data_IF_558953606858
#
_entry.id   IF_558953606858
#
_cell.length_a   1.000
_cell.length_b   1.000
_cell.length_c   1.000
_cell.angle_alpha   90.00
_cell.angle_beta   90.00
_cell.angle_gamma   90.00
#
_symmetry.space_group_name_H-M   'P 1'
#
loop_
_entity.id
_entity.type
_entity.pdbx_description
1 polymer ?
#
# COMPACT_ATOMS: atom_id res chain seq x y z
N UNK A 1 19.73 -10.21 0.71
CA UNK A 1 18.93 -10.29 -0.08
C UNK A 1 18.00 -11.72 -0.95
N UNK A 2 19.22 -11.90 -1.59
CA UNK A 2 18.75 -13.13 -2.49
C UNK A 2 18.84 -14.72 -1.09
N UNK A 3 19.18 -14.35 -0.57
CA UNK A 3 18.58 -15.77 0.91
C UNK A 3 17.78 -15.48 1.32
N UNK A 4 16.83 -13.95 1.81
CA UNK A 4 15.78 -14.02 1.72
C UNK A 4 14.69 -14.23 1.41
N UNK A 5 14.97 -13.75 -0.17
CA UNK A 5 13.85 -13.84 -1.57
C UNK A 5 13.46 -15.80 -1.37
N UNK A 6 15.03 -16.74 -1.60
CA UNK A 6 14.67 -17.70 -1.74
C UNK A 6 14.39 -18.27 -0.55
N UNK A 7 14.30 -18.04 0.95
CA UNK A 7 13.65 -18.54 1.97
C UNK A 7 12.15 -18.14 2.00
N UNK A 8 11.52 -16.83 1.38
CA UNK A 8 10.25 -16.28 1.90
C UNK A 8 9.17 -17.44 0.00
N UNK A 9 10.06 -17.51 -0.95
CA UNK A 9 9.66 -18.52 -1.64
C UNK A 9 8.30 -20.04 -1.69
N UNK A 10 9.11 -20.69 -1.07
CA UNK A 10 8.30 -21.90 -0.53
C UNK A 10 7.26 -21.32 1.10
N UNK A 11 7.45 -20.46 1.58
CA UNK A 11 6.72 -19.75 2.60
C UNK A 11 5.51 -19.28 1.25
N UNK A 12 5.69 -18.65 0.60
CA UNK A 12 4.61 -17.57 0.15
C UNK A 12 3.80 -19.05 -1.07
N UNK A 13 4.33 -19.85 -1.42
CA UNK A 13 3.38 -20.92 -2.28
C UNK A 13 2.86 -21.61 -1.47
N UNK A 14 2.84 -21.85 -0.04
CA UNK A 14 2.03 -23.04 0.76
C UNK A 14 0.61 -21.59 1.47
N UNK A 15 1.13 -20.57 2.00
CA UNK A 15 0.86 -19.63 2.75
C UNK A 15 -0.28 -18.49 1.95
N UNK A 16 0.11 -18.25 0.67
CA UNK A 16 -0.78 -17.04 -0.18
C UNK A 16 -1.79 -17.88 -0.88
N UNK A 17 -2.68 -16.95 -0.98
CA UNK A 17 -3.87 -16.88 -2.07
C UNK A 17 -3.61 -17.12 -3.62
N UNK A 18 -4.22 -17.54 -4.71
CA UNK A 18 -3.16 -17.34 -5.92
C UNK A 18 -3.28 -16.43 -6.37
N UNK A 19 -4.18 -14.89 -6.46
CA UNK A 19 -3.77 -13.68 -6.18
C UNK A 19 -2.69 -13.12 -5.93
N UNK A 20 -2.86 -13.18 -4.44
CA UNK A 20 -1.65 -12.50 -3.52
C UNK A 20 -0.47 -13.78 -4.01
N UNK A 21 -0.40 -14.60 -4.37
CA UNK A 21 0.95 -15.30 -5.06
C UNK A 21 1.42 -14.96 -6.16
N UNK A 22 0.86 -14.72 -6.89
CA UNK A 22 0.84 -13.76 -8.55
C UNK A 22 1.14 -12.55 -8.06
N UNK A 23 0.77 -11.46 -7.21
CA UNK A 23 1.55 -10.37 -6.95
C UNK A 23 2.51 -10.27 -5.99
N UNK A 24 2.91 -11.57 -5.09
CA UNK A 24 4.48 -11.87 -4.50
C UNK A 24 5.16 -12.02 -6.02
N UNK A 25 4.80 -13.19 -6.84
CA UNK A 25 5.90 -13.22 -7.48
C UNK A 25 6.67 -11.85 -8.72
N UNK A 26 5.69 -11.09 -9.06
CA UNK A 26 5.80 -9.37 -9.51
C UNK A 26 6.78 -8.88 -8.61
N UNK A 27 6.31 -9.06 -6.88
CA UNK A 27 7.47 -8.56 -5.93
C UNK A 27 8.33 -9.20 -5.72
N UNK A 28 8.58 -10.29 -6.20
CA UNK A 28 9.98 -11.22 -5.76
C UNK A 28 10.66 -10.67 -7.04
N UNK A 29 10.66 -10.96 -8.35
CA UNK A 29 11.48 -10.39 -9.47
C UNK A 29 11.51 -8.86 -9.53
N UNK A 30 10.63 -7.64 -8.83
CA UNK A 30 11.11 -6.61 -9.02
C UNK A 30 12.13 -6.35 -7.69
N UNK A 31 11.87 -7.15 -6.82
CA UNK A 31 13.16 -6.54 -5.74
C UNK A 31 14.50 -7.65 -6.17
N UNK A 32 14.38 -8.52 -6.75
CA UNK A 32 15.60 -9.05 -7.24
C UNK A 32 16.91 -8.35 -7.74
N UNK A 33 15.79 -7.48 -9.04
CA UNK A 33 16.71 -6.35 -10.12
C UNK A 33 16.48 -5.30 -9.47
N UNK A 34 16.13 -4.81 -8.14
CA UNK A 34 16.03 -3.61 -7.28
C UNK A 34 15.12 -2.34 -8.23
N UNK A 35 13.94 -2.95 -8.66
CA UNK A 35 13.10 -1.91 -9.20
C UNK A 35 11.50 -2.21 -8.18
N UNK A 36 11.99 -2.34 -7.19
CA UNK A 36 10.71 -2.66 -6.64
C UNK A 36 9.69 -1.70 -5.88
N UNK A 37 10.50 -0.45 -5.60
CA UNK A 37 10.21 0.96 -5.60
C UNK A 37 9.19 1.17 -6.37
N UNK A 38 9.73 0.96 -8.21
CA UNK A 38 8.81 1.07 -8.71
C UNK A 38 7.22 0.66 -8.88
N UNK A 39 7.41 -1.21 -8.74
CA UNK A 39 6.48 -1.82 -9.08
C UNK A 39 5.75 -1.36 -7.80
N UNK A 40 5.79 -1.17 -6.52
CA UNK A 40 4.40 -0.75 -5.16
C UNK A 40 4.32 0.71 -5.54
N UNK A 41 4.74 1.36 -6.65
CA UNK A 41 4.26 3.08 -6.53
C UNK A 41 3.51 2.73 -7.55
N UNK A 42 3.14 1.50 -8.14
CA UNK A 42 1.94 1.74 -9.25
C UNK A 42 0.58 0.72 -8.88
N UNK A 43 0.77 0.37 -7.16
CA UNK A 43 -0.50 -1.06 -6.58
C UNK A 43 -1.19 0.16 -6.47
N UNK A 44 -1.80 -0.12 -6.49
CA UNK A 44 -3.62 0.65 -6.30
C UNK A 44 -4.12 -0.29 -4.52
N UNK A 45 -3.34 0.53 -3.74
CA UNK A 45 -3.77 -0.23 -2.63
C UNK A 45 -5.11 0.09 -2.19
N UNK A 46 -5.77 0.57 -3.10
CA UNK A 46 -7.53 0.94 -2.38
C UNK A 46 -7.99 -0.38 -3.03
N UNK A 47 -7.96 -1.28 -3.91
CA UNK A 47 -8.57 -2.27 -4.80
C UNK A 47 -7.22 -3.95 -4.15
N UNK A 48 -5.99 -3.62 -3.44
CA UNK A 48 -4.86 -4.56 -3.02
C UNK A 48 -5.38 -4.90 -1.92
N UNK A 49 -4.89 -6.25 -1.30
CA UNK A 49 -4.59 -6.33 0.05
C UNK A 49 -4.03 -4.89 0.61
N UNK A 50 -3.76 -4.97 1.98
CA UNK A 50 -3.45 -3.96 2.70
C UNK A 50 -2.08 -4.11 2.89
N UNK A 51 -1.26 -3.36 2.83
CA UNK A 51 0.36 -3.12 2.73
C UNK A 51 1.17 -3.81 3.52
N UNK A 52 0.63 -4.04 4.59
CA UNK A 52 1.52 -4.93 6.14
C UNK A 52 0.74 -6.38 5.14
N UNK A 53 0.03 -6.81 4.87
CA UNK A 53 0.10 -8.58 4.03
C UNK A 53 1.43 -8.40 2.87
N UNK A 54 1.82 -7.65 2.43
CA UNK A 54 2.95 -7.64 1.37
C UNK A 54 4.02 -8.06 1.79
N UNK A 55 5.39 -9.29 1.47
CA UNK A 55 5.95 -10.05 2.70
C UNK A 55 7.29 -9.29 1.90
N UNK A 56 7.43 -8.82 0.65
CA UNK A 56 8.69 -7.93 0.34
C UNK A 56 8.36 -6.46 0.10
N UNK A 57 7.45 -5.54 0.84
CA UNK A 57 7.11 -4.48 0.55
C UNK A 57 8.15 -3.44 1.18
N UNK A 58 8.82 -3.78 1.87
CA UNK A 58 9.93 -3.37 2.35
C UNK A 58 11.56 -3.22 1.56
N UNK A 59 11.56 -3.79 0.49
CA UNK A 59 12.55 -3.87 -0.36
C UNK A 59 12.42 -2.91 -1.47
N UNK A 60 11.41 -1.80 -1.34
CA UNK A 60 11.21 -0.74 -2.11
C UNK A 60 12.53 0.15 -1.61
N UNK A 61 12.78 0.63 -0.58
CA UNK A 61 13.75 1.26 0.31
C UNK A 61 14.94 0.70 -0.17
N UNK A 62 15.50 -0.34 -0.91
CA UNK A 62 16.66 -1.16 -0.63
C UNK A 62 16.99 -1.20 -2.49
N UNK A 63 15.58 -0.85 -3.07
CA UNK A 63 15.72 -0.56 -4.27
C UNK A 63 16.27 0.44 -4.79
N UNK A 64 15.60 1.96 -3.88
CA UNK A 64 16.18 3.03 -4.12
C UNK A 64 17.94 3.36 -3.83
N UNK A 65 18.24 3.00 -2.75
CA UNK A 65 19.39 2.54 -2.25
C UNK A 65 20.03 2.18 -2.89
N UNK A 66 20.18 1.22 -3.48
CA UNK A 66 21.10 0.20 -4.53
C UNK A 66 21.22 0.90 -5.90
N UNK A 67 20.06 1.97 -6.52
CA UNK A 67 19.93 2.68 -7.55
C UNK A 67 20.80 3.98 -7.71
N UNK A 68 20.57 4.23 -6.14
CA UNK A 68 21.98 5.24 -6.30
C UNK A 68 23.05 5.00 -6.18
N UNK A 69 23.83 3.90 -5.50
CA UNK A 69 24.68 3.97 -5.45
C UNK A 69 24.83 2.86 -6.62
N UNK A 70 24.54 2.97 -7.79
CA UNK A 70 24.54 2.49 -9.24
C UNK A 70 24.90 4.12 -10.38
N UNK A 71 23.88 4.78 -8.93
CA UNK A 71 23.88 5.97 -10.31
C UNK A 71 25.03 7.19 -10.16
N UNK A 72 24.78 7.51 -8.94
CA UNK A 72 25.68 8.30 -8.02
C UNK A 72 27.18 8.50 -8.10
N UNK A 73 27.94 7.30 -8.35
CA UNK A 73 29.22 7.08 -8.87
C UNK A 73 29.63 8.09 -10.39
N UNK A 74 28.28 7.51 -11.07
CA UNK A 74 28.49 8.20 -12.39
C UNK A 74 28.34 9.31 -12.12
N UNK A 75 27.06 10.17 -11.91
CA UNK A 75 27.26 12.01 -11.23
C UNK A 75 28.05 12.61 -10.93
N UNK A 76 29.06 11.55 -9.81
CA UNK A 76 30.30 12.63 -9.46
C UNK A 76 31.42 12.27 -10.17
N UNK A 77 31.62 10.90 -11.28
CA UNK A 77 32.82 11.03 -12.20
C UNK A 77 32.35 12.34 -13.17
N UNK A 78 31.12 12.12 -13.87
CA UNK A 78 30.91 13.58 -14.43
C UNK A 78 30.95 14.65 -14.30
N UNK A 79 30.82 15.36 -12.43
CA UNK A 79 30.89 16.53 -12.02
C UNK A 79 32.46 16.08 -11.70
N UNK A 80 32.96 15.51 -11.53
CA UNK A 80 34.51 15.48 -11.09
C UNK A 80 35.60 15.73 -12.81
N UNK A 81 35.06 15.17 -13.90
CA UNK A 81 35.52 15.37 -15.28
C UNK A 81 35.62 16.87 -15.39
N UNK A 82 34.24 17.58 -15.35
CA UNK A 82 33.91 18.79 -15.87
C UNK A 82 34.00 20.09 -14.71
N UNK A 83 34.42 20.00 -13.53
CA UNK A 83 33.60 20.60 -12.55
C UNK A 83 34.52 20.70 -10.98
N UNK A 84 35.62 19.78 -11.02
CA UNK A 84 36.50 19.02 -10.06
C UNK A 84 36.07 20.22 -8.39
N UNK A 85 36.48 21.37 -9.08
CA UNK A 85 36.58 22.41 -7.53
C UNK A 85 35.12 22.45 -6.87
N UNK A 86 34.19 21.86 -7.71
CA UNK A 86 32.64 22.44 -7.28
C UNK A 86 31.83 21.15 -6.80
N UNK A 87 31.59 20.24 -6.73
CA UNK A 87 31.57 18.96 -6.15
C UNK A 87 30.73 19.24 -4.99
N UNK A 88 31.15 20.13 -4.40
CA UNK A 88 30.07 20.35 -2.94
C UNK A 88 28.89 21.19 -3.58
N UNK A 89 29.20 22.25 -4.46
CA UNK A 89 27.90 23.24 -5.02
C UNK A 89 27.02 22.09 -6.26
N UNK A 90 27.36 21.19 -6.55
CA UNK A 90 26.47 20.14 -7.42
C UNK A 90 25.57 19.40 -7.02
N UNK A 91 26.18 18.79 -5.75
CA UNK A 91 25.54 17.41 -4.70
C UNK A 91 24.45 18.45 -3.91
N UNK A 92 24.87 19.73 -3.33
CA UNK A 92 23.74 20.72 -2.77
C UNK A 92 22.88 20.93 -4.01
N UNK A 93 23.18 21.19 -4.94
CA UNK A 93 21.92 21.55 -6.12
C UNK A 93 21.25 20.34 -6.14
N UNK A 94 21.87 18.78 -6.48
CA UNK A 94 20.63 18.17 -6.68
C UNK A 94 20.01 17.76 -5.47
N UNK A 95 20.45 18.03 -4.16
CA UNK A 95 20.08 17.79 -2.67
C UNK A 95 18.46 18.54 -2.60
N UNK A 96 18.87 20.21 -2.50
CA UNK A 96 17.78 20.99 -2.82
C UNK A 96 16.61 20.82 -3.85
N UNK A 97 17.18 20.48 -5.58
CA UNK A 97 16.12 19.85 -5.99
C UNK A 97 15.40 19.17 -5.43
N UNK A 98 16.05 17.72 -5.31
CA UNK A 98 14.78 17.13 -4.62
C UNK A 98 13.83 17.35 -3.52
N UNK A 99 14.79 17.95 -2.85
CA UNK A 99 13.09 18.20 -1.46
C UNK A 99 12.32 19.28 -2.22
N UNK A 100 12.76 20.02 -3.45
CA UNK A 100 11.89 20.96 -3.91
C UNK A 100 10.35 19.91 -4.91
N UNK A 101 11.14 19.00 -5.24
CA UNK A 101 10.47 18.30 -6.06
C UNK A 101 9.50 17.78 -4.74
N UNK A 102 10.10 17.15 -3.64
CA UNK A 102 8.93 16.29 -2.82
C UNK A 102 7.63 17.43 -2.20
N UNK A 103 8.38 18.47 -2.16
CA UNK A 103 7.43 19.61 -1.68
C UNK A 103 6.26 20.33 -2.74
N UNK A 104 6.35 19.86 -4.07
CA UNK A 104 5.71 20.18 -4.88
C UNK A 104 4.82 19.33 -5.35
N UNK A 105 5.23 18.09 -5.28
CA UNK A 105 4.28 16.95 -6.12
C UNK A 105 3.85 16.16 -4.57
N UNK A 106 2.22 16.09 -4.83
CA UNK A 106 1.01 16.39 -4.03
C UNK A 106 0.88 14.33 -3.58
N UNK A 107 1.43 13.29 -4.16
CA UNK A 107 1.17 12.26 -4.75
C UNK A 107 1.50 11.36 -3.50
N UNK A 108 0.69 10.11 -3.46
CA UNK A 108 1.33 8.97 -2.99
C UNK A 108 2.42 7.78 -3.42
N UNK A 109 2.81 8.95 -4.75
CA UNK A 109 3.67 7.84 -5.47
C UNK A 109 5.39 8.00 -5.24
N UNK A 110 4.96 9.78 -4.75
CA UNK A 110 6.54 10.09 -4.15
C UNK A 110 6.66 9.60 -3.02
N UNK A 111 6.86 8.78 -2.13
CA UNK A 111 7.25 7.85 -1.37
C UNK A 111 8.04 7.02 -1.70
N UNK A 112 7.86 6.75 -2.78
CA UNK A 112 8.49 4.90 -3.23
C UNK A 112 9.63 5.46 -4.73
N UNK A 113 9.48 6.67 -4.94
CA UNK A 113 10.48 6.99 -6.16
C UNK A 113 11.76 7.80 -5.40
N UNK A 114 12.50 7.70 -6.40
CA UNK A 114 13.92 7.53 -5.89
C UNK A 114 14.27 9.44 -6.10
N UNK A 115 13.69 9.92 -7.51
CA UNK A 115 13.97 11.58 -7.07
C UNK A 115 13.26 12.51 -5.85
N UNK A 116 12.16 11.87 -5.32
CA UNK A 116 11.76 12.54 -4.28
C UNK A 116 12.42 12.03 -2.74
N UNK A 117 13.33 11.02 -2.87
CA UNK A 117 14.05 10.30 -1.54
C UNK A 117 15.74 10.63 -1.67
N UNK A 118 16.51 10.87 -3.12
CA UNK A 118 17.71 11.25 -3.32
C UNK A 118 18.24 11.80 -2.26
N UNK A 119 17.85 12.88 -1.51
CA UNK A 119 18.17 14.14 -0.41
C UNK A 119 18.34 13.62 0.94
N UNK A 120 17.91 12.29 1.11
CA UNK A 120 17.78 11.62 2.18
C UNK A 120 19.59 11.02 2.03
N UNK A 121 19.84 10.30 0.85
CA UNK A 121 21.20 9.73 0.94
C UNK A 121 22.00 10.98 0.38
N UNK A 122 21.72 11.97 -0.36
CA UNK A 122 22.27 13.25 -0.40
C UNK A 122 23.13 13.84 0.70
N UNK A 123 22.50 13.96 1.55
CA UNK A 123 22.70 14.49 3.28
C UNK A 123 23.56 13.59 3.65
N UNK A 124 23.64 12.47 3.87
CA UNK A 124 24.70 12.14 4.21
C UNK A 124 26.17 12.26 3.12
N UNK A 125 26.12 12.08 2.29
CA UNK A 125 27.11 13.13 1.45
C UNK A 125 27.70 14.26 1.54
N UNK A 126 26.65 15.05 2.01
CA UNK A 126 27.07 16.58 2.51
C UNK A 126 27.62 16.39 4.02
N UNK A 127 26.97 15.63 4.29
CA UNK A 127 27.61 15.33 6.05
C UNK A 127 29.51 15.23 6.28
N UNK A 128 29.39 14.13 5.04
CA UNK A 128 30.69 13.50 4.83
C UNK A 128 31.93 14.40 4.33
N UNK A 129 31.58 15.50 3.06
CA UNK A 129 31.85 16.53 2.36
C UNK A 129 32.27 17.44 4.35
N UNK A 130 31.52 18.21 4.59
CA UNK A 130 31.66 18.76 5.62
C UNK A 130 32.41 18.40 7.01
N UNK A 131 32.24 17.14 7.30
CA UNK A 131 32.86 16.81 8.28
C UNK A 131 34.41 16.59 8.67
N UNK A 132 34.79 16.37 7.10
CA UNK A 132 36.34 16.91 7.15
C UNK A 132 36.78 17.89 7.68
N UNK A 133 36.32 19.15 7.81
CA UNK A 133 36.71 20.44 8.22
C UNK A 133 36.15 20.82 9.32
N UNK A 134 34.69 20.81 9.75
CA UNK A 134 34.00 20.68 10.49
C UNK A 134 33.66 19.97 12.25
N UNK A 135 34.91 20.10 13.04
CA UNK A 135 34.23 18.87 14.27
C UNK A 135 33.62 19.49 15.38
N UNK A 136 32.02 18.58 15.49
CA UNK A 136 30.96 20.15 16.28
C UNK A 136 30.88 18.75 17.34
N UNK A 137 31.71 18.93 18.72
CA UNK A 137 31.83 18.31 19.69
C UNK A 137 30.30 18.63 20.42
N UNK A 138 29.64 17.32 21.18
CA UNK A 138 28.36 17.30 21.88
C UNK A 138 27.47 17.19 21.14
N UNK A 139 27.37 17.80 19.91
CA UNK A 139 26.43 17.51 18.76
C UNK A 139 25.77 16.22 18.80
N UNK A 140 26.25 15.22 18.76
CA UNK A 140 25.82 13.89 19.21
C UNK A 140 24.08 13.65 20.11
N UNK A 141 24.45 13.97 21.17
CA UNK A 141 23.27 13.97 22.65
C UNK A 141 21.88 14.79 21.83
N UNK A 142 22.36 16.10 21.29
CA UNK A 142 21.15 16.84 20.33
C UNK A 142 20.67 15.85 19.23
N UNK A 143 21.59 15.21 18.29
CA UNK A 143 21.11 14.25 17.58
C UNK A 143 20.56 12.91 17.91
N UNK A 144 20.47 11.92 18.95
CA UNK A 144 20.14 10.95 19.40
C UNK A 144 18.82 11.69 20.32
N UNK A 145 18.45 12.65 20.67
CA UNK A 145 17.21 13.19 21.13
C UNK A 145 16.39 13.46 19.75
N UNK A 146 17.14 14.22 19.14
CA UNK A 146 15.69 14.33 17.91
C UNK A 146 15.17 13.35 17.36
N UNK A 147 16.23 11.85 17.11
CA UNK A 147 15.55 11.01 16.53
C UNK A 147 14.72 10.29 17.75
N UNK A 148 15.13 10.17 19.24
CA UNK A 148 14.07 9.57 19.99
C UNK A 148 12.62 10.40 19.87
N UNK A 149 12.72 11.64 19.88
CA UNK A 149 11.68 12.90 19.88
C UNK A 149 10.80 11.80 18.39
N UNK A 150 11.32 12.04 17.16
CA UNK A 150 10.78 12.12 16.04
C UNK A 150 10.16 10.27 16.44
N UNK A 151 10.98 9.55 17.06
CA UNK A 151 9.74 8.05 17.30
C UNK A 151 9.13 7.98 17.90
N UNK A 152 8.69 8.53 19.13
CA UNK A 152 7.46 8.43 19.89
C UNK A 152 6.86 10.03 20.05
N UNK A 153 6.81 10.63 19.40
CA UNK A 153 6.02 11.84 19.68
C UNK A 153 5.31 12.53 18.38
N UNK A 154 5.94 11.20 17.13
CA UNK A 154 5.09 11.69 15.75
C UNK A 154 3.69 10.62 15.87
N UNK A 155 2.80 10.50 15.56
CA UNK A 155 1.97 9.88 15.34
C UNK A 155 1.83 10.15 13.76
N UNK A 156 1.02 8.57 12.96
CA UNK A 156 0.89 9.20 11.33
C UNK A 156 -0.32 10.29 11.34
N UNK A 157 -0.76 10.49 11.96
CA UNK A 157 -1.31 12.34 11.84
C UNK A 157 -0.63 14.03 11.79
N UNK A 158 0.34 13.27 11.75
CA UNK A 158 1.70 14.66 11.27
C UNK A 158 2.36 14.07 10.50
N UNK A 159 2.12 13.43 9.88
CA UNK A 159 2.77 13.24 8.59
C UNK A 159 2.52 14.21 7.49
N UNK A 160 1.18 14.62 7.48
CA UNK A 160 1.06 15.57 6.66
C UNK A 160 2.03 17.46 6.63
N UNK A 161 1.78 17.77 8.23
CA UNK A 161 2.02 19.25 8.42
C UNK A 161 3.86 19.11 8.57
N UNK A 162 4.63 18.06 9.24
CA UNK A 162 5.62 18.48 9.21
C UNK A 162 6.83 16.84 8.76
N UNK A 163 7.25 16.73 7.87
CA UNK A 163 7.61 15.33 7.25
C UNK A 163 8.60 14.95 8.81
N UNK A 164 8.32 13.92 9.71
CA UNK A 164 9.50 13.50 10.81
C UNK A 164 10.93 12.74 10.30
N UNK A 165 10.87 12.44 8.91
CA UNK A 165 11.94 12.68 7.95
C UNK A 165 12.57 13.43 8.16
N UNK A 166 12.53 14.88 8.09
CA UNK A 166 13.43 15.49 8.03
C UNK A 166 14.22 15.76 9.72
N UNK A 167 13.09 15.26 10.75
CA UNK A 167 14.12 15.78 12.02
C UNK A 167 14.87 14.38 12.29
N UNK A 168 14.16 13.06 11.79
CA UNK A 168 15.51 12.14 12.15
C UNK A 168 16.45 12.21 11.23
N UNK A 169 16.35 12.55 9.95
CA UNK A 169 17.52 12.56 8.68
C UNK A 169 18.85 13.71 9.58
N UNK A 170 17.97 14.70 9.73
CA UNK A 170 18.80 15.89 10.77
C UNK A 170 19.89 15.44 11.73
N UNK A 171 19.06 14.92 12.86
CA UNK A 171 19.31 14.49 13.99
C UNK A 171 20.40 13.43 13.75
N UNK A 172 20.51 12.64 12.60
CA UNK A 172 21.29 11.62 12.38
C UNK A 172 22.98 12.39 11.59
N UNK A 173 22.53 13.62 11.09
CA UNK A 173 23.72 14.46 10.43
C UNK A 173 24.64 14.75 11.16
N UNK A 174 23.76 15.46 12.97
CA UNK A 174 24.43 15.75 13.78
C UNK A 174 25.14 14.80 14.48
N UNK A 175 24.74 13.72 14.95
CA UNK A 175 25.62 12.40 14.89
C UNK A 175 26.54 12.18 14.56
N UNK A 176 26.59 12.00 13.24
CA UNK A 176 27.99 11.93 11.96
C UNK A 176 28.79 13.06 12.45
N UNK A 177 28.42 14.75 12.01
CA UNK A 177 29.45 15.70 12.75
C UNK A 177 30.05 15.35 14.01
N UNK A 178 29.65 14.77 15.04
CA UNK A 178 29.95 14.82 16.56
C UNK A 178 31.31 13.88 15.90
N UNK A 179 32.61 14.26 16.89
CA UNK A 179 33.98 13.38 16.88
C UNK A 179 33.12 12.09 18.19
N UNK A 180 33.97 10.93 17.25
CA UNK A 180 33.69 9.58 18.46
C UNK A 180 34.52 9.87 19.30
N UNK A 181 33.64 10.10 20.26
CA UNK A 181 34.58 10.42 21.57
C UNK A 181 34.67 8.87 21.85
N UNK A 182 35.50 7.87 22.05
CA UNK A 182 35.85 6.68 22.26
C UNK A 182 35.01 6.85 24.04
N UNK A 183 34.47 6.48 24.43
CA UNK A 183 33.01 6.23 25.30
C UNK A 183 33.60 4.83 25.58
N UNK A 184 34.31 4.74 26.63
CA UNK A 184 35.32 3.44 27.26
C UNK A 184 34.34 3.25 28.77
N UNK A 185 33.18 3.18 27.94
CA UNK A 185 31.87 2.13 28.57
C UNK A 185 32.08 0.84 28.68
N UNK A 186 32.56 0.46 29.54
CA UNK A 186 32.75 -1.23 29.49
C UNK A 186 31.43 -1.85 30.75
N UNK A 187 30.28 -1.03 29.80
CA UNK A 187 28.99 -1.44 29.89
C UNK A 187 28.26 -2.76 29.15
N UNK A 188 28.00 -3.76 29.80
CA UNK A 188 26.82 -4.54 29.29
C UNK A 188 26.20 -4.38 28.14
N UNK A 189 25.34 -3.41 28.54
CA UNK A 189 24.42 -2.57 27.96
C UNK A 189 24.81 -2.16 26.41
N UNK A 190 25.97 -1.51 26.83
CA UNK A 190 26.24 -1.09 25.05
C UNK A 190 27.20 -1.91 24.22
N UNK A 191 27.33 -3.26 24.81
CA UNK A 191 27.59 -3.97 23.85
C UNK A 191 27.06 -4.65 23.12
N UNK A 192 25.85 -5.09 24.28
CA UNK A 192 24.68 -5.51 23.85
C UNK A 192 23.85 -4.73 22.62
N UNK A 193 23.67 -3.78 22.85
CA UNK A 193 22.78 -2.66 21.79
C UNK A 193 24.37 -2.41 20.19
N UNK A 194 25.62 -2.46 20.49
CA UNK A 194 26.24 -2.55 19.43
C UNK A 194 26.50 -3.41 18.55
N UNK A 195 25.54 -4.80 19.40
CA UNK A 195 25.53 -6.23 18.68
C UNK A 195 24.31 -6.17 17.85
N UNK A 196 23.01 -5.31 17.97
CA UNK A 196 21.76 -5.36 17.46
C UNK A 196 21.69 -4.30 16.30
N UNK A 197 23.19 -3.39 16.25
CA UNK A 197 23.35 -2.59 14.96
C UNK A 197 24.45 -3.44 13.85
N UNK A 198 25.20 -4.28 14.41
CA UNK A 198 25.89 -5.37 13.68
C UNK A 198 24.56 -6.43 13.01
N UNK A 199 23.38 -6.76 13.55
CA UNK A 199 22.49 -7.64 12.82
C UNK A 199 21.36 -6.57 12.07
N UNK A 200 21.60 -5.21 12.29
CA UNK A 200 20.36 -4.72 11.69
C UNK A 200 19.93 -4.92 10.08
N UNK A 201 20.65 -4.95 9.30
CA UNK A 201 20.80 -5.38 8.04
C UNK A 201 19.76 -6.89 8.02
N UNK A 202 20.62 -7.76 8.34
CA UNK A 202 19.96 -9.14 8.50
C UNK A 202 18.12 -8.56 8.98
N UNK A 203 18.14 -7.91 10.34
CA UNK A 203 16.93 -7.91 10.80
C UNK A 203 15.97 -7.34 9.70
N UNK A 204 16.75 -6.21 9.31
CA UNK A 204 15.94 -5.43 8.08
C UNK A 204 14.88 -6.77 6.90
N UNK A 205 15.89 -6.89 6.63
CA UNK A 205 15.65 -8.02 5.16
C UNK A 205 14.21 -9.30 5.81
N UNK A 206 14.76 -9.50 7.02
CA UNK A 206 14.10 -10.43 7.65
C UNK A 206 12.31 -10.39 8.25
N UNK A 207 12.17 -8.60 8.86
CA UNK A 207 10.79 -8.44 9.34
C UNK A 207 9.84 -8.48 9.05
N UNK A 208 9.69 -7.84 7.67
CA UNK A 208 8.96 -7.78 7.24
C UNK A 208 8.22 -8.98 6.15
N UNK A 209 8.74 -10.20 6.05
CA UNK A 209 8.34 -11.46 5.36
C UNK A 209 7.99 -12.30 6.30
N UNK A 210 8.62 -12.33 7.73
CA UNK A 210 8.27 -12.79 9.24
C UNK A 210 6.70 -12.58 9.46
N UNK A 211 6.51 -11.09 9.47
CA UNK A 211 5.16 -10.21 10.08
C UNK A 211 4.11 -10.41 9.02
N UNK A 212 4.45 -10.13 7.87
CA UNK A 212 3.30 -10.34 6.35
C UNK A 212 2.67 -11.75 6.55
N UNK A 213 3.59 -12.56 6.45
CA UNK A 213 3.44 -14.42 6.68
C UNK A 213 2.42 -14.76 7.56
N UNK A 214 3.19 -14.33 8.80
CA UNK A 214 2.60 -14.38 10.00
C UNK A 214 0.90 -13.81 10.35
N UNK A 215 0.53 -12.62 9.56
CA UNK A 215 -0.62 -12.05 9.89
C UNK A 215 -1.35 -12.37 8.43
N UNK A 216 -0.82 -12.98 7.41
CA UNK A 216 -1.87 -13.90 7.23
C UNK A 216 -2.57 -15.45 7.43
N UNK A 217 -1.58 -16.29 7.80
CA UNK A 217 -1.82 -17.13 8.62
C UNK A 217 -2.84 -16.52 9.98
N UNK A 218 -2.58 -15.59 10.44
CA UNK A 218 -3.69 -15.30 11.75
C UNK A 218 -5.07 -15.00 11.01
N UNK A 219 -4.87 -14.39 10.15
CA UNK A 219 -6.13 -13.96 9.09
C UNK A 219 -7.14 -15.34 9.12
N UNK A 220 -5.79 -16.13 8.21
CA UNK A 220 -6.76 -17.41 7.71
C UNK A 220 -7.51 -18.13 8.94
N UNK A 221 -6.72 -18.44 10.01
CA UNK A 221 -6.78 -19.19 11.35
C UNK A 221 -8.11 -18.36 12.13
N UNK A 222 -8.11 -16.86 11.56
CA UNK A 222 -9.03 -16.38 12.88
C UNK A 222 -8.41 -16.27 14.10
N UNK A 223 -6.99 -16.23 14.59
CA UNK A 223 -6.37 -15.85 15.30
C UNK A 223 -6.23 -14.22 15.47
N UNK A 224 -6.49 -14.05 17.07
CA UNK A 224 -5.69 -12.38 17.18
C UNK A 224 -4.76 -12.02 17.15
N UNK A 225 -3.91 -11.14 16.55
CA UNK A 225 -2.73 -10.89 16.77
C UNK A 225 -2.65 -10.22 18.30
N UNK A 226 -2.28 -10.95 19.02
CA UNK A 226 -2.31 -10.85 20.84
C UNK A 226 -0.50 -10.60 21.02
N UNK A 227 -0.23 -9.83 22.00
CA UNK A 227 0.77 -9.74 22.41
C UNK A 227 2.26 -10.89 22.70
N UNK A 228 1.46 -11.88 22.88
CA UNK A 228 2.24 -13.14 23.32
C UNK A 228 2.59 -13.49 21.45
N UNK A 229 1.88 -13.74 20.64
CA UNK A 229 2.23 -13.58 19.23
C UNK A 229 3.19 -12.83 18.81
N UNK A 230 3.11 -11.74 18.59
CA UNK A 230 3.92 -10.61 18.45
C UNK A 230 5.54 -10.95 19.08
N UNK A 231 5.69 -11.19 20.46
CA UNK A 231 6.76 -11.37 21.75
C UNK A 231 7.41 -12.74 20.47
N UNK A 232 7.05 -14.08 20.45
CA UNK A 232 7.43 -14.80 19.49
C UNK A 232 8.17 -14.32 18.66
N UNK A 233 7.23 -13.70 17.40
CA UNK A 233 7.84 -13.18 16.18
C UNK A 233 9.16 -12.25 16.72
N UNK A 234 8.80 -11.69 17.24
CA UNK A 234 10.32 -10.36 17.46
C UNK A 234 11.28 -11.47 17.59
N UNK A 235 11.49 -12.35 18.95
CA UNK A 235 12.35 -13.40 19.12
C UNK A 235 12.70 -14.35 17.98
N UNK A 236 11.93 -14.92 17.54
CA UNK A 236 12.29 -15.76 15.74
C UNK A 236 13.15 -14.35 14.90
N UNK A 237 12.55 -13.51 14.95
CA UNK A 237 13.04 -12.92 13.87
C UNK A 237 14.41 -12.66 14.17
N UNK A 238 15.28 -12.09 15.52
CA UNK A 238 16.65 -11.69 16.16
C UNK A 238 16.96 -13.27 16.24
N UNK A 239 16.42 -14.69 16.17
CA UNK A 239 17.28 -15.46 16.19
C UNK A 239 17.36 -15.65 14.55
N UNK A 240 16.43 -15.62 13.72
CA UNK A 240 17.01 -15.91 12.22
C UNK A 240 17.63 -14.61 11.84
N UNK A 241 17.70 -13.30 11.95
CA UNK A 241 18.16 -12.63 12.02
C UNK A 241 20.40 -12.78 12.38
N UNK A 242 19.77 -13.46 13.16
CA UNK A 242 21.34 -13.68 13.74
C UNK A 242 22.31 -14.79 13.26
N UNK A 243 21.09 -15.75 12.83
CA UNK A 243 21.61 -17.34 11.83
C UNK A 243 22.05 -16.45 10.02
N UNK A 244 21.10 -15.52 9.90
CA UNK A 244 21.27 -15.21 8.55
C UNK A 244 22.68 -14.17 8.49
N UNK A 245 23.14 -13.72 9.53
CA UNK A 245 23.97 -12.36 9.49
C UNK A 245 25.38 -13.61 9.41
N UNK A 246 25.80 -14.26 10.68
CA UNK A 246 26.43 -15.47 10.73
C UNK A 246 27.02 -16.45 9.71
N UNK A 247 26.20 -16.70 9.08
CA UNK A 247 25.91 -18.21 7.90
C UNK A 247 26.12 -17.76 6.82
N UNK A 248 25.22 -16.55 6.46
CA UNK A 248 25.04 -16.07 4.66
C UNK A 248 25.59 -14.66 4.98
N UNK A 249 25.39 -13.52 5.56
CA UNK A 249 26.20 -11.96 5.08
C UNK A 249 28.00 -12.28 5.61
N UNK A 250 28.31 -12.88 6.56
CA UNK A 250 29.68 -12.74 6.78
C UNK A 250 30.25 -13.31 5.72
N UNK A 251 30.20 -14.38 5.40
CA UNK A 251 30.93 -15.62 4.36
C UNK A 251 30.15 -14.85 3.26
N UNK A 252 29.37 -13.72 2.70
CA UNK A 252 29.13 -13.64 1.28
C UNK A 252 30.10 -12.01 1.25
N UNK A 253 30.63 -11.51 2.60
CA UNK A 253 31.62 -10.09 2.56
C UNK A 253 32.90 -10.62 2.28
N UNK A 254 33.19 -11.90 2.89
CA UNK A 254 34.83 -12.31 2.80
C UNK A 254 35.41 -13.05 1.73
N UNK A 255 34.34 -13.57 1.14
CA UNK A 255 34.86 -14.57 -0.07
C UNK A 255 34.10 -14.45 -1.33
N UNK A 256 34.83 -13.89 -2.15
CA UNK A 256 33.95 -13.36 -3.85
C UNK A 256 33.59 -14.33 -4.67
N UNK A 257 34.01 -15.66 -3.94
CA UNK A 257 33.80 -17.18 -4.72
C UNK A 257 32.23 -17.64 -4.13
N UNK A 258 31.81 -17.40 -2.21
CA UNK A 258 30.52 -17.32 -2.22
C UNK A 258 29.72 -16.06 -3.12
N UNK A 259 30.45 -14.77 -2.87
CA UNK A 259 29.49 -13.96 -3.92
C UNK A 259 28.95 -14.22 -5.42
N UNK A 260 29.61 -15.09 -6.47
CA UNK A 260 29.44 -15.76 -7.88
C UNK A 260 29.08 -16.80 -7.58
N UNK A 261 29.01 -17.78 -6.14
CA UNK A 261 28.03 -18.53 -6.56
C UNK A 261 26.42 -18.12 -6.15
N UNK A 262 26.40 -17.01 -5.08
CA UNK A 262 24.96 -16.48 -5.24
C UNK A 262 24.20 -16.37 -6.31
N UNK A 263 25.32 -15.40 -7.62
CA UNK A 263 24.27 -15.28 -8.51
C UNK A 263 23.67 -16.69 -9.21
N UNK A 264 23.89 -17.52 -8.94
CA UNK A 264 23.53 -18.90 -9.13
C UNK A 264 21.69 -19.40 -8.74
N UNK A 265 21.89 -18.69 -7.17
CA UNK A 265 20.50 -18.64 -6.67
C UNK A 265 19.66 -17.80 -6.99
N UNK A 266 19.92 -16.80 -7.78
CA UNK A 266 19.12 -15.83 -8.63
C UNK A 266 17.73 -17.10 -9.58
N UNK A 267 18.61 -17.52 -10.17
CA UNK A 267 18.12 -18.12 -11.36
C UNK A 267 16.79 -18.68 -10.31
N UNK A 268 16.75 -19.56 -9.76
CA UNK A 268 15.29 -20.32 -9.22
C UNK A 268 14.77 -19.27 -8.50
N UNK A 269 14.57 -18.30 -8.57
CA UNK A 269 14.09 -16.84 -7.96
C UNK A 269 12.93 -16.61 -9.16
N UNK A 270 13.93 -16.05 -10.80
CA UNK A 270 13.55 -16.08 -11.66
C UNK A 270 12.77 -16.93 -12.01
N UNK A 271 12.97 -18.23 -12.09
CA UNK A 271 11.66 -19.38 -12.74
C UNK A 271 10.96 -19.30 -12.15
N UNK A 272 10.97 -19.69 -10.75
CA UNK A 272 9.86 -19.32 -9.86
C UNK A 272 8.51 -18.40 -10.37
N UNK A 273 9.47 -16.95 -10.25
CA UNK A 273 8.48 -16.03 -10.51
C UNK A 273 7.71 -15.71 -11.91
N UNK A 274 8.55 -16.56 -13.24
CA UNK A 274 8.30 -16.25 -14.75
C UNK A 274 6.73 -17.53 -14.07
N UNK A 275 6.89 -19.01 -13.40
CA UNK A 275 5.95 -19.93 -13.64
C UNK A 275 4.95 -19.14 -12.98
N UNK A 276 4.97 -18.36 -11.83
CA UNK A 276 3.83 -17.81 -11.26
C UNK A 276 3.30 -16.91 -11.91
N UNK A 277 3.56 -16.09 -12.69
CA UNK A 277 3.04 -15.18 -13.15
C UNK A 277 2.21 -16.10 -14.67
N UNK A 278 2.89 -16.77 -15.34
CA UNK A 278 2.77 -17.84 -16.19
C UNK A 278 1.36 -18.54 -15.78
N UNK A 279 1.51 -19.00 -14.54
CA UNK A 279 0.32 -19.70 -14.27
C UNK A 279 -0.57 -18.98 -13.46
N UNK A 280 -0.87 -17.62 -13.16
CA UNK A 280 -1.40 -16.96 -13.17
C UNK A 280 -1.68 -17.32 -11.52
N UNK A 281 -0.45 -17.33 -11.08
CA UNK A 281 -0.78 -17.80 -9.24
C UNK A 281 -0.99 -19.02 -8.90
N UNK A 282 -0.95 -20.36 -10.08
CA UNK A 282 -1.49 -21.36 -9.77
C UNK A 282 -2.99 -21.71 -9.79
N UNK A 283 -3.49 -20.56 -10.22
CA UNK A 283 -4.69 -20.82 -10.35
C UNK A 283 -5.96 -22.15 -10.84
N UNK A 284 -4.76 -23.17 -11.24
CA UNK A 284 -5.44 -24.36 -12.41
C UNK A 284 -5.76 -25.19 -10.29
N UNK A 285 -5.49 -24.86 -9.35
CA UNK A 285 -5.82 -25.72 -8.68
C UNK A 285 -7.20 -25.78 -7.15
N UNK A 286 -8.01 -24.41 -8.24
CA UNK A 286 -9.10 -23.31 -8.06
C UNK A 286 -9.63 -23.14 -8.72
N UNK A 287 -9.57 -24.22 -9.86
CA UNK A 287 -9.99 -23.68 -11.39
C UNK A 287 -11.74 -23.84 -11.36
N UNK A 288 -12.23 -24.88 -10.37
CA UNK A 288 -13.81 -25.04 -10.32
C UNK A 288 -14.41 -23.52 -9.85
N UNK A 289 -13.91 -23.34 -8.41
CA UNK A 289 -13.78 -22.04 -8.04
C UNK A 289 -13.69 -21.06 -8.68
N UNK A 290 -12.60 -20.91 -9.14
CA UNK A 290 -12.40 -19.30 -10.18
C UNK A 290 -12.95 -19.71 -10.96
N UNK A 291 -13.72 -20.77 -11.57
CA UNK A 291 -14.28 -21.16 -13.00
C UNK A 291 -16.22 -20.13 -12.66
N UNK A 292 -16.26 -20.47 -11.37
CA UNK A 292 -17.70 -20.25 -10.72
C UNK A 292 -17.53 -19.31 -10.43
N UNK A 293 -16.33 -18.33 -9.69
CA UNK A 293 -16.39 -16.94 -9.68
C UNK A 293 -16.57 -15.78 -10.87
N UNK A 294 -15.22 -16.65 -11.87
CA UNK A 294 -15.27 -15.67 -13.20
C UNK A 294 -16.67 -15.54 -13.93
N UNK A 295 -17.82 -16.34 -13.73
CA UNK A 295 -18.87 -16.43 -14.13
C UNK A 295 -19.63 -15.25 -13.34
N UNK A 296 -18.77 -14.65 -12.11
CA UNK A 296 -19.33 -13.58 -11.45
C UNK A 296 -19.01 -12.27 -11.59
N UNK A 297 -17.29 -12.55 -12.72
CA UNK A 297 -16.21 -11.21 -12.40
C UNK A 297 -16.32 -11.11 -13.95
N UNK A 298 -16.96 -10.94 -14.67
CA UNK A 298 -16.28 -10.58 -16.38
C UNK A 298 -16.01 -8.88 -16.35
N UNK A 299 -14.91 -8.68 -16.72
CA UNK A 299 -14.26 -7.19 -16.65
C UNK A 299 -15.42 -6.22 -17.54
N UNK A 300 -16.88 -6.80 -18.10
CA UNK A 300 -17.73 -5.32 -18.82
C UNK A 300 -18.73 -4.82 -18.31
N UNK A 301 -18.53 -5.14 -16.75
CA UNK A 301 -20.42 -5.18 -16.47
C UNK A 301 -20.49 -3.76 -15.29
N UNK A 302 -21.13 -2.66 -15.92
CA UNK A 302 -22.07 -2.16 -15.15
C UNK A 302 -22.79 -2.50 -14.62
N UNK A 303 -22.91 -2.21 -12.85
CA UNK A 303 -23.78 -2.49 -11.87
C UNK A 303 -23.68 -4.01 -11.96
N UNK A 304 -22.81 -4.57 -11.92
CA UNK A 304 -22.74 -6.77 -11.45
C UNK A 304 -23.74 -7.22 -12.63
N UNK A 305 -24.20 -6.67 -13.76
CA UNK A 305 -24.90 -7.16 -14.43
C UNK A 305 -24.57 -7.13 -16.15
N UNK A 306 -24.82 -8.00 -16.26
CA UNK A 306 -23.94 -7.87 -18.24
C UNK A 306 -25.27 -7.09 -18.80
N UNK A 307 -24.73 -5.66 -19.33
CA UNK A 307 -25.95 -5.12 -20.33
C UNK A 307 -27.05 -5.63 -20.86
N UNK A 308 -26.25 -6.86 -22.15
CA UNK A 308 -26.83 -7.61 -22.34
C UNK A 308 -28.13 -8.66 -21.91
N UNK A 309 -28.15 -8.50 -20.74
CA UNK A 309 -29.26 -8.98 -19.64
C UNK A 309 -30.24 -8.30 -19.50
N UNK A 310 -30.47 -6.85 -19.60
CA UNK A 310 -31.31 -6.10 -19.71
C UNK A 310 -32.30 -6.50 -20.22
N UNK A 311 -33.64 -6.58 -19.95
CA UNK A 311 -34.91 -6.39 -21.16
C UNK A 311 -34.93 -4.72 -21.32
N UNK A 312 -34.78 -3.80 -20.69
CA UNK A 312 -34.31 -2.47 -20.65
C UNK A 312 -33.48 -1.79 -20.11
N UNK A 313 -33.16 -1.45 -20.75
CA UNK A 313 -31.78 -0.19 -20.76
C UNK A 313 -31.54 1.15 -20.86
N UNK A 314 -31.84 2.21 -19.62
CA UNK A 314 -31.16 3.49 -20.25
C UNK A 314 -29.71 3.36 -19.95
N UNK A 315 -29.43 5.20 -20.07
CA UNK A 315 -28.14 5.74 -19.29
C UNK A 315 -27.81 5.30 -18.10
N UNK A 316 -28.93 5.22 -17.06
CA UNK A 316 -28.87 5.30 -15.58
C UNK A 316 -29.27 4.03 -14.48
N UNK A 317 -29.87 2.80 -15.68
CA UNK A 317 -30.22 1.55 -14.96
C UNK A 317 -30.25 0.48 -15.72
N UNK A 318 -30.21 -0.65 -15.26
CA UNK A 318 -30.58 -1.56 -15.70
C UNK A 318 -31.98 -2.79 -15.56
N UNK A 319 -32.99 -2.77 -16.19
CA UNK A 319 -34.56 -3.94 -15.80
C UNK A 319 -34.03 -5.05 -16.31
N UNK A 320 -34.52 -6.25 -15.70
CA UNK A 320 -34.26 -7.35 -15.85
C UNK A 320 -35.66 -7.95 -15.28
N UNK A 321 -36.31 -8.55 -16.37
CA UNK A 321 -37.65 -9.79 -16.12
C UNK A 321 -39.03 -7.97 -16.63
N UNK A 322 -40.12 -8.47 -16.32
CA UNK A 322 -41.63 -8.20 -16.80
C UNK A 322 -41.62 -7.01 -15.93
N UNK A 323 -41.67 -5.50 -16.68
CA UNK A 323 -42.63 -4.80 -15.93
C UNK A 323 -43.71 -4.48 -15.04
N UNK A 324 -44.69 -5.24 -15.32
CA UNK A 324 -46.02 -5.44 -14.60
C UNK A 324 -45.94 -6.43 -13.34
N UNK A 325 -44.89 -6.91 -12.83
CA UNK A 325 -44.59 -7.37 -11.68
C UNK A 325 -43.97 -6.55 -10.93
N UNK A 326 -44.20 -7.18 -9.03
CA UNK A 326 -43.51 -6.61 -7.85
C UNK A 326 -41.98 -6.25 -8.76
N UNK A 327 -41.48 -4.99 -8.19
CA UNK A 327 -40.04 -4.49 -8.39
C UNK A 327 -39.33 -5.16 -7.08
N UNK A 328 -38.11 -5.38 -7.62
CA UNK A 328 -37.01 -5.46 -6.63
C UNK A 328 -35.98 -4.40 -7.03
N UNK A 329 -35.54 -3.36 -6.36
CA UNK A 329 -35.33 -2.39 -6.73
C UNK A 329 -33.83 -2.08 -6.13
N UNK A 330 -32.89 -1.66 -6.72
CA UNK A 330 -31.40 -2.14 -6.32
C UNK A 330 -30.94 -0.48 -6.18
N UNK A 331 -30.73 -0.08 -5.13
CA UNK A 331 -30.15 2.00 -5.81
C UNK A 331 -28.53 2.24 -4.73
N UNK A 332 -27.64 2.62 -5.50
CA UNK A 332 -26.36 2.60 -4.28
C UNK A 332 -24.88 2.78 -5.68
N UNK A 333 -23.97 2.34 -4.87
CA UNK A 333 -22.58 2.33 -5.44
C UNK A 333 -22.20 0.85 -5.66
N UNK A 334 -20.98 1.06 -6.06
CA UNK A 334 -20.33 -0.25 -6.67
C UNK A 334 -20.04 -1.75 -5.52
N UNK A 335 -20.83 -1.12 -4.09
CA UNK A 335 -20.46 -2.32 -3.29
C UNK A 335 -21.91 -3.13 -3.34
N UNK A 336 -23.10 -2.42 -3.66
CA UNK A 336 -24.25 -3.39 -4.32
C UNK A 336 -23.91 -4.14 -5.13
N UNK A 337 -22.90 -4.16 -6.30
CA UNK A 337 -22.88 -4.74 -7.35
C UNK A 337 -22.57 -6.26 -6.86
N UNK A 338 -22.42 -7.24 -5.97
CA UNK A 338 -22.03 -8.55 -5.50
C UNK A 338 -23.86 -8.78 -5.29
N UNK A 339 -24.39 -7.75 -4.72
CA UNK A 339 -25.99 -8.30 -4.34
C UNK A 339 -27.11 -8.24 -5.67
N UNK A 340 -26.45 -7.55 -6.20
CA UNK A 340 -27.58 -7.24 -7.55
C UNK A 340 -26.81 -8.42 -8.14
N UNK A 341 -26.09 -9.00 -8.63
CA UNK A 341 -25.92 -10.26 -9.39
C UNK A 341 -25.96 -11.73 -7.99
N UNK A 342 -26.34 -11.52 -6.99
CA UNK A 342 -26.69 -12.46 -5.75
C UNK A 342 -28.06 -12.70 -6.33
N UNK A 343 -28.81 -11.32 -6.74
CA UNK A 343 -30.59 -11.17 -6.50
C UNK A 343 -30.81 -11.88 -8.23
N UNK A 344 -30.07 -11.03 -9.48
CA UNK A 344 -30.38 -11.41 -10.63
C UNK A 344 -30.16 -13.00 -10.82
N UNK A 345 -29.27 -14.20 -10.32
CA UNK A 345 -29.05 -15.33 -10.20
C UNK A 345 -29.95 -16.01 -9.59
N UNK A 346 -30.62 -15.49 -8.25
CA UNK A 346 -31.31 -16.44 -7.07
C UNK A 346 -32.90 -15.17 -7.52
N UNK A 347 -33.67 -14.35 -7.91
CA UNK A 347 -35.11 -14.24 -8.30
C UNK A 347 -35.46 -14.68 -9.14
N UNK A 348 -36.71 -14.92 -8.55
CA UNK A 348 -37.51 -15.59 -9.73
C UNK A 348 -38.32 -14.24 -10.68
N UNK A 349 -37.85 -14.46 -11.99
CA UNK A 349 -38.21 -14.01 -12.80
C UNK A 349 -39.84 -14.18 -13.47
N UNK A 350 -40.51 -15.03 -13.00
CA UNK A 350 -42.08 -15.30 -13.29
C UNK A 350 -42.65 -14.64 -12.36
N UNK A 351 -42.14 -14.11 -11.02
CA UNK A 351 -43.09 -13.46 -9.89
C UNK A 351 -42.82 -12.23 -9.75
N UNK A 352 -41.10 -11.32 -9.93
CA UNK A 352 -40.83 -10.44 -9.88
C UNK A 352 -39.79 -9.89 -10.91
N UNK A 353 -39.55 -8.64 -10.68
CA UNK A 353 -38.73 -7.67 -11.63
C UNK A 353 -37.29 -7.13 -11.16
N UNK A 354 -36.15 -6.93 -11.26
CA UNK A 354 -35.55 -6.83 -11.25
C UNK A 354 -34.87 -5.49 -11.51
N UNK A 355 -34.56 -4.44 -11.14
CA UNK A 355 -34.42 -2.65 -11.38
C UNK A 355 -32.80 -2.40 -10.35
N UNK A 356 -32.16 -2.42 -11.22
CA UNK A 356 -30.63 -1.82 -10.66
C UNK A 356 -30.16 0.01 -10.97
N UNK A 357 -29.99 0.43 -9.90
CA UNK A 357 -29.53 1.57 -10.04
C UNK A 357 -27.96 1.79 -9.61
N UNK A 358 -27.00 1.59 -9.87
CA UNK A 358 -25.75 0.75 -9.65
C UNK A 358 -24.98 1.70 -10.03
N UNK A 359 -24.25 3.26 -9.46
CA UNK A 359 -23.15 3.51 -10.20
C UNK A 359 -21.77 3.94 -9.47
N UNK A 360 -20.58 3.80 -10.28
CA UNK A 360 -19.43 3.43 -8.94
C UNK A 360 -18.74 4.95 -8.35
N UNK A 361 -18.67 4.54 -7.11
CA UNK A 361 -18.36 5.73 -6.66
C UNK A 361 -19.58 7.13 -6.44
N UNK A 362 -20.19 6.77 -6.62
CA UNK A 362 -21.80 7.60 -6.42
C UNK A 362 -22.72 6.60 -5.35
N UNK A 363 -22.99 7.83 -4.34
CA UNK A 363 -23.84 7.98 -3.57
C UNK A 363 -25.32 7.98 -3.77
N UNK A 364 -25.92 7.35 -4.17
CA UNK A 364 -27.24 7.97 -4.85
C UNK A 364 -27.95 8.46 -3.16
N UNK A 365 -28.45 9.66 -3.57
CA UNK A 365 -29.02 10.42 -2.07
C UNK A 365 -30.23 11.42 -3.06
N UNK A 366 -31.41 10.61 -2.88
CA UNK A 366 -32.88 10.44 -3.27
C UNK A 366 -33.37 12.06 -2.97
N UNK A 367 -32.94 12.96 -2.47
CA UNK A 367 -33.37 14.49 -2.06
C UNK A 367 -32.35 15.47 -2.96
N UNK A 368 -32.12 15.43 -3.51
CA UNK A 368 -31.47 16.39 -3.97
C UNK A 368 -30.25 16.67 -2.83
N UNK A 369 -29.46 15.74 -2.51
CA UNK A 369 -28.67 16.18 -1.36
C UNK A 369 -27.35 17.14 -2.29
N UNK A 370 -26.87 18.05 -1.86
CA UNK A 370 -25.87 19.29 -2.03
C UNK A 370 -24.40 17.83 -2.40
N UNK A 371 -24.45 17.14 -2.95
CA UNK A 371 -22.83 16.56 -2.84
C UNK A 371 -22.54 17.54 -4.38
N UNK A 372 -21.24 18.05 -3.53
CA UNK A 372 -20.33 18.91 -4.22
C UNK A 372 -19.66 18.32 -5.73
N UNK A 373 -19.91 16.74 -5.84
CA UNK A 373 -20.20 16.18 -7.04
C UNK A 373 -21.27 16.25 -7.97
N UNK A 374 -21.44 17.22 -8.69
CA UNK A 374 -22.64 17.48 -9.57
C UNK A 374 -22.89 16.53 -10.23
N UNK A 375 -22.82 15.11 -10.77
CA UNK A 375 -23.50 14.47 -11.47
C UNK A 375 -23.91 13.20 -10.89
N UNK A 376 -23.78 12.81 -9.88
CA UNK A 376 -24.51 11.72 -8.97
C UNK A 376 -26.37 11.40 -8.50
N UNK A 377 -26.79 12.88 -8.45
CA UNK A 377 -28.22 12.79 -8.15
C UNK A 377 -28.54 14.08 -9.14
N UNK A 378 -28.87 13.79 -10.14
CA UNK A 378 -29.81 14.42 -11.18
C UNK A 378 -31.08 14.27 -10.84
N UNK A 379 -31.72 15.66 -11.18
CA UNK A 379 -33.61 15.51 -10.88
C UNK A 379 -34.07 14.51 -11.46
N UNK A 380 -33.03 14.29 -12.94
CA UNK A 380 -33.82 13.12 -13.53
C UNK A 380 -33.43 11.60 -13.59
N UNK A 381 -32.66 11.49 -13.36
CA UNK A 381 -31.94 9.86 -11.99
C UNK A 381 -33.19 10.14 -11.29
N UNK A 382 -33.49 10.53 -10.01
CA UNK A 382 -34.34 10.74 -8.96
C UNK A 382 -36.09 10.41 -9.60
N UNK A 383 -36.00 11.07 -10.85
CA UNK A 383 -37.32 10.96 -11.44
C UNK A 383 -37.60 9.72 -11.84
N UNK A 384 -36.94 9.11 -12.57
CA UNK A 384 -36.57 7.49 -12.70
C UNK A 384 -37.11 6.79 -12.02
N UNK A 385 -36.03 7.08 -11.15
CA UNK A 385 -36.44 5.96 -10.04
C UNK A 385 -37.68 6.12 -9.26
N UNK A 386 -38.26 7.56 -9.50
CA UNK A 386 -39.48 7.22 -8.78
C UNK A 386 -40.44 6.83 -9.12
N UNK A 387 -40.41 7.07 -11.10
CA UNK A 387 -41.60 6.68 -11.81
C UNK A 387 -41.92 5.27 -11.66
N UNK A 388 -40.54 4.53 -10.86
CA UNK A 388 -40.83 2.83 -11.29
C UNK A 388 -40.85 2.08 -9.95
N UNK A 389 -40.91 3.06 -9.06
CA UNK A 389 -41.20 2.77 -7.87
C UNK A 389 -43.10 2.37 -7.60
N UNK A 390 -43.24 1.15 -6.98
CA UNK A 390 -44.75 0.60 -6.98
C UNK A 390 -45.08 0.20 -5.53
N UNK A 391 -46.39 0.55 -5.18
CA UNK A 391 -46.70 0.20 -3.88
C UNK A 391 -46.18 -0.81 -3.60
N UNK A 392 -46.02 -2.25 -4.48
CA UNK A 392 -45.23 -3.50 -3.83
C UNK A 392 -44.01 -3.85 -4.51
N UNK A 393 -43.46 -2.80 -4.74
CA UNK A 393 -42.28 -2.65 -5.02
C UNK A 393 -40.75 -3.17 -3.14
N UNK A 394 -40.23 -3.72 -3.71
CA UNK A 394 -39.15 -3.96 -2.43
C UNK A 394 -37.90 -2.66 -2.80
N UNK A 395 -37.34 -2.14 -1.97
CA UNK A 395 -36.48 -1.10 -2.36
C UNK A 395 -34.78 -1.66 -1.49
N UNK A 396 -33.76 -2.32 -1.78
CA UNK A 396 -32.74 -2.33 -1.34
C UNK A 396 -31.80 -0.95 -1.40
N UNK A 397 -31.37 -0.35 -0.47
CA UNK A 397 -30.95 0.70 -0.58
C UNK A 397 -29.43 0.70 0.05
N UNK A 398 -28.00 1.24 -0.25
CA UNK A 398 -26.91 1.14 -0.35
C UNK A 398 -25.62 1.38 -0.68
N UNK A 399 -24.70 1.48 -0.13
CA UNK A 399 -23.02 1.93 -0.75
C UNK A 399 -22.31 1.74 0.61
N UNK A 400 -21.14 2.52 0.04
CA UNK A 400 -19.97 2.90 1.31
C UNK A 400 -20.53 4.14 1.78
N UNK A 401 -21.47 3.89 2.74
CA UNK A 401 -21.71 5.43 3.21
C UNK A 401 -20.57 5.60 4.56
N UNK A 402 -20.04 5.08 5.19
CA UNK A 402 -18.94 4.71 6.15
C UNK A 402 -17.92 5.86 5.59
N UNK A 403 -17.37 5.63 4.01
CA UNK A 403 -16.77 6.64 3.56
C UNK A 403 -16.90 8.01 3.12
N UNK A 404 -18.18 7.98 2.34
CA UNK A 404 -18.95 9.56 2.29
C UNK A 404 -19.34 10.19 3.43
N UNK A 405 -19.53 9.42 4.92
CA UNK A 405 -19.70 10.17 6.12
C UNK A 405 -18.56 10.57 6.44
N UNK A 406 -17.22 10.12 6.27
CA UNK A 406 -16.32 10.85 7.00
C UNK A 406 -15.65 11.95 6.01
N UNK A 407 -16.02 12.32 5.17
CA UNK A 407 -14.99 14.00 4.42
C UNK A 407 -14.66 13.02 3.34
N UNK A 408 -14.36 12.29 3.02
CA UNK A 408 -13.64 11.90 1.99
C UNK A 408 -13.47 12.53 1.08
N UNK A 409 -12.69 13.53 0.64
CA UNK A 409 -12.25 14.19 -0.82
C UNK A 409 -11.74 13.32 -2.11
N UNK A 410 -12.65 12.68 -3.10
CA UNK A 410 -11.66 11.79 -4.06
C UNK A 410 -11.25 12.88 -4.97
N UNK A 411 -10.55 13.92 -4.75
CA UNK A 411 -9.58 14.75 -5.35
C UNK A 411 -8.17 14.76 -4.81
N UNK A 412 -8.18 14.27 -3.46
CA UNK A 412 -7.30 14.06 -2.85
C UNK A 412 -6.42 12.41 -2.69
N UNK A 413 -6.20 12.44 -3.75
CA UNK A 413 -4.88 11.16 -3.95
C UNK A 413 -5.27 10.07 -2.48
N UNK A 414 -5.24 8.64 -3.51
CA UNK A 414 -5.09 7.62 -2.75
C UNK A 414 -3.73 7.46 -1.53
N UNK A 415 -3.72 7.98 0.09
CA UNK A 415 -2.42 8.34 0.26
C UNK A 415 -2.83 8.60 1.98
N UNK A 416 -4.45 8.50 2.55
CA UNK A 416 -4.07 8.74 4.30
C UNK A 416 -5.93 8.00 4.43
N UNK A 417 -5.61 6.76 4.97
CA UNK A 417 -7.07 6.48 5.68
C UNK A 417 -7.12 7.24 7.27
N UNK A 418 -6.23 8.14 7.60
CA UNK A 418 -6.06 8.27 9.14
C UNK A 418 -5.93 9.86 8.95
N UNK A 419 -6.39 11.30 8.10
CA UNK A 419 -6.39 11.84 8.66
C UNK A 419 -8.24 12.45 9.42
N UNK A 420 -7.95 13.04 10.34
CA UNK A 420 -9.21 13.57 11.25
C UNK A 420 -10.74 13.67 10.35
N UNK A 421 -11.49 12.47 10.79
CA UNK A 421 -12.54 11.74 9.97
C UNK A 421 -13.43 12.85 11.13
N UNK A 422 -13.72 14.16 10.43
CA UNK A 422 -15.24 14.72 11.20
C UNK A 422 -16.07 14.00 10.25
N UNK A 423 -17.51 13.83 10.58
CA UNK A 423 -18.75 13.23 9.92
C UNK A 423 -18.63 14.40 9.31
N UNK A 424 -19.63 14.36 8.16
CA UNK A 424 -19.89 15.41 7.59
C UNK A 424 -21.07 15.35 7.93
N UNK A 425 -21.87 16.64 8.53
CA UNK A 425 -22.90 16.62 9.06
C UNK A 425 -24.11 16.39 8.27
N UNK A 426 -23.93 17.05 6.78
CA UNK A 426 -24.70 17.74 5.87
C UNK A 426 -24.87 16.30 5.61
N UNK A 427 -24.12 15.41 5.09
CA UNK A 427 -23.97 13.72 4.64
C UNK A 427 -25.19 13.05 5.32
N UNK A 428 -25.19 12.83 6.36
CA UNK A 428 -25.94 12.34 7.40
C UNK A 428 -26.90 12.68 7.41
N UNK A 429 -27.64 14.05 7.18
CA UNK A 429 -29.08 13.93 6.97
C UNK A 429 -29.67 14.14 5.36
N UNK A 430 -28.71 14.13 4.80
CA UNK A 430 -29.00 13.91 3.25
C UNK A 430 -29.60 12.01 3.08
N UNK A 431 -28.83 11.06 3.93
CA UNK A 431 -28.77 10.15 4.13
C UNK A 431 -29.84 9.86 4.93
N UNK A 432 -30.46 10.32 6.07
CA UNK A 432 -31.26 10.12 6.85
C UNK A 432 -33.17 10.35 5.79
N UNK A 433 -33.22 11.79 5.26
CA UNK A 433 -33.67 12.50 4.21
C UNK A 433 -33.96 11.71 3.05
N UNK A 434 -33.23 10.54 2.68
CA UNK A 434 -33.33 9.79 1.43
C UNK A 434 -33.89 8.50 1.84
N UNK A 435 -33.73 7.72 3.51
CA UNK A 435 -34.69 6.77 3.84
C UNK A 435 -35.78 7.07 4.53
N UNK A 436 -36.04 8.31 5.12
CA UNK A 436 -37.33 8.71 5.54
C UNK A 436 -38.49 8.93 3.97
N UNK A 437 -37.31 9.52 2.90
CA UNK A 437 -38.39 9.72 1.63
C UNK A 437 -38.55 8.28 0.63
N UNK A 438 -37.72 7.32 0.88
CA UNK A 438 -38.39 5.85 0.76
C UNK A 438 -39.62 5.12 1.20
N UNK A 439 -38.98 5.31 2.62
CA UNK A 439 -40.31 4.71 3.54
C UNK A 439 -41.61 5.91 3.73
N UNK A 440 -41.87 7.04 3.45
CA UNK A 440 -42.89 7.54 2.87
C UNK A 440 -43.53 7.83 1.60
N UNK A 441 -42.80 6.94 0.33
CA UNK A 441 -43.06 6.55 -0.58
C UNK A 441 -43.37 4.87 -1.11
N UNK A 442 -43.05 4.05 0.09
CA UNK A 442 -43.64 2.60 0.07
C UNK A 442 -44.41 1.96 0.62
N UNK A 443 -44.99 3.12 1.85
CA UNK A 443 -46.49 2.71 2.44
C UNK A 443 -47.56 2.74 1.41
#
# INVERSE_FOLDING_TARGET
LISTLLMSVPLAYFILSPLALLEYGKSLLSSLFFYSNYYFSTLDFYNSEPSKFFPLLHTWSLSVEEQFYILFPGVLFVIHKFRKNNIFLYVSIIFLSSILFNSLTGSAVKFYLIQYRVWELLLGCIVMIISKNIKLPNLALIGYLLISISLFAFDDSFVNYFEPKFIVNFGASLVLLSPVKKFNINNFIFTKIQKIGIYSYSIYLLHQPIFAFSRVVFKKRQIEEGYLSITILFFLLLLLSHLNYNYVELRFIKNYKVQLTFLLFALPIIIFSIFINNSEGVTSQYEEVYSQIGKYYSEDQRGGVNPELCTFSTQYYCQVGNQNLPSVIVIGDSHLTTLSRFLYNNLDFEQYNLILFIEQGCPFFLTGGKSERGSCATKEKENDIFSLMNPNSTIVYGGRFPRYLNGYDFKTDYGSIEDDIKPNPFLIEDISKSIEYISKNTE
#
